data_IF_032401878393
#
_entry.id   IF_032401878393
#
_cell.length_a   1.000
_cell.length_b   1.000
_cell.length_c   1.000
_cell.angle_alpha   90.00
_cell.angle_beta   90.00
_cell.angle_gamma   90.00
#
_symmetry.space_group_name_H-M   'P 1'
#
loop_
_entity.id
_entity.type
_entity.pdbx_description
1 polymer ?
#
# COMPACT_ATOMS: atom_id res chain seq x y z
N UNK A 1 10.67 -18.95 -12.62
CA UNK A 1 11.86 -18.49 -11.42
C UNK A 1 11.67 -20.18 -10.19
N UNK A 2 12.25 -20.05 -9.41
CA UNK A 2 12.15 -21.45 -8.74
C UNK A 2 12.21 -21.49 -7.02
N UNK A 3 11.68 -22.14 -6.34
CA UNK A 3 11.72 -21.64 -5.16
C UNK A 3 11.00 -23.23 -4.65
N UNK A 4 11.50 -23.56 -2.94
CA UNK A 4 11.28 -25.09 -2.78
C UNK A 4 9.65 -25.60 -3.00
N UNK A 5 8.82 -24.73 -2.33
CA UNK A 5 7.39 -24.92 -2.47
C UNK A 5 7.21 -25.05 -4.13
N UNK A 6 7.56 -24.21 -4.90
CA UNK A 6 7.38 -24.18 -6.68
C UNK A 6 7.84 -25.30 -6.99
N UNK A 7 8.65 -26.30 -6.69
CA UNK A 7 9.39 -27.34 -6.79
C UNK A 7 8.32 -28.69 -7.02
N UNK A 8 8.27 -28.85 -5.53
CA UNK A 8 7.24 -29.72 -4.89
C UNK A 8 5.80 -29.42 -6.30
N UNK A 9 5.47 -28.57 -6.13
CA UNK A 9 4.08 -28.11 -6.87
C UNK A 9 4.09 -28.70 -8.10
N UNK A 10 5.72 -28.11 -8.82
CA UNK A 10 5.10 -28.41 -9.95
C UNK A 10 6.41 -29.68 -11.25
N UNK A 11 7.01 -30.56 -9.89
CA UNK A 11 7.88 -31.49 -9.87
C UNK A 11 9.20 -31.04 -10.87
N UNK A 12 9.19 -30.02 -11.10
CA UNK A 12 10.38 -29.34 -11.70
C UNK A 12 12.01 -29.19 -10.49
N UNK A 13 13.27 -30.33 -10.60
CA UNK A 13 13.95 -29.36 -10.09
C UNK A 13 15.16 -28.52 -11.19
N UNK A 14 16.39 -28.30 -10.46
CA UNK A 14 17.34 -27.34 -10.45
C UNK A 14 18.30 -28.67 -11.68
N UNK A 15 18.37 -29.38 -11.98
CA UNK A 15 18.74 -30.17 -13.20
C UNK A 15 17.32 -29.67 -14.32
N UNK A 16 16.35 -29.83 -14.28
CA UNK A 16 15.53 -29.80 -15.51
C UNK A 16 15.69 -28.34 -15.74
N UNK A 17 15.67 -27.24 -15.37
CA UNK A 17 15.95 -26.12 -15.74
C UNK A 17 17.43 -25.64 -16.42
N UNK A 18 18.49 -26.20 -15.44
CA UNK A 18 19.88 -26.32 -16.80
C UNK A 18 19.43 -26.59 -17.58
N UNK A 19 18.75 -28.12 -18.10
CA UNK A 19 18.43 -28.62 -19.24
C UNK A 19 17.81 -27.89 -20.22
N UNK A 20 17.10 -27.66 -19.66
CA UNK A 20 16.02 -26.36 -20.84
C UNK A 20 16.88 -25.17 -20.99
N UNK A 21 17.30 -24.50 -19.84
CA UNK A 21 17.94 -23.35 -20.62
C UNK A 21 19.27 -23.62 -21.82
N UNK A 22 19.92 -24.63 -21.51
CA UNK A 22 21.66 -25.42 -22.08
C UNK A 22 20.58 -25.78 -23.67
N UNK A 23 19.45 -26.32 -23.83
CA UNK A 23 18.53 -26.43 -24.84
C UNK A 23 18.22 -24.91 -25.82
N UNK A 24 18.08 -23.55 -24.73
CA UNK A 24 17.45 -22.73 -25.61
C UNK A 24 15.95 -22.81 -25.29
N UNK A 25 15.40 -23.60 -24.38
CA UNK A 25 14.54 -23.75 -24.66
C UNK A 25 13.35 -22.54 -23.37
N UNK A 26 13.89 -21.33 -23.50
CA UNK A 26 13.02 -20.42 -22.94
C UNK A 26 11.71 -20.60 -22.42
N UNK A 27 11.04 -20.68 -23.66
CA UNK A 27 9.62 -20.32 -23.37
C UNK A 27 8.84 -21.18 -22.81
N UNK A 28 9.62 -22.65 -23.12
CA UNK A 28 9.12 -23.94 -21.78
C UNK A 28 9.25 -23.91 -20.65
N UNK A 29 10.61 -23.33 -20.72
CA UNK A 29 10.87 -22.63 -19.10
C UNK A 29 9.99 -21.68 -18.12
N UNK A 30 9.32 -20.86 -18.82
CA UNK A 30 8.67 -19.78 -18.47
C UNK A 30 7.36 -20.52 -18.49
N UNK A 31 6.63 -20.97 -19.12
CA UNK A 31 5.28 -21.68 -18.83
C UNK A 31 5.42 -22.71 -18.11
N UNK A 32 6.31 -23.69 -17.73
CA UNK A 32 6.05 -24.45 -16.19
C UNK A 32 6.67 -23.79 -15.13
N UNK A 33 7.54 -22.96 -15.42
CA UNK A 33 7.71 -22.00 -14.00
C UNK A 33 7.85 -20.42 -14.41
N UNK A 34 5.94 -19.69 -14.07
CA UNK A 34 5.85 -18.81 -14.46
C UNK A 34 7.33 -18.19 -13.41
N UNK A 35 7.47 -16.56 -13.61
CA UNK A 35 8.31 -16.05 -12.61
C UNK A 35 7.71 -15.17 -11.21
N UNK A 36 6.72 -14.55 -11.75
CA UNK A 36 5.54 -14.15 -11.14
C UNK A 36 4.52 -15.03 -10.09
N UNK A 37 4.47 -16.14 -10.61
CA UNK A 37 3.96 -16.96 -9.55
C UNK A 37 4.73 -17.63 -8.40
N UNK A 38 6.18 -17.24 -8.86
CA UNK A 38 7.27 -17.99 -7.63
C UNK A 38 7.51 -16.75 -7.12
N UNK A 39 7.36 -16.11 -7.16
CA UNK A 39 7.65 -14.49 -6.64
C UNK A 39 6.90 -14.13 -5.86
N UNK A 40 5.40 -13.80 -6.32
CA UNK A 40 3.81 -13.24 -5.54
C UNK A 40 3.96 -14.56 -4.67
N UNK A 41 3.92 -15.52 -5.02
CA UNK A 41 3.88 -16.83 -3.92
C UNK A 41 4.44 -16.58 -2.72
N UNK A 42 5.73 -15.87 -2.89
CA UNK A 42 7.12 -15.79 -1.92
C UNK A 42 6.71 -14.55 -1.08
N UNK A 43 6.25 -14.08 -1.66
CA UNK A 43 5.79 -12.00 -1.29
C UNK A 43 4.90 -12.53 -0.05
N UNK A 44 3.50 -13.26 -0.23
CA UNK A 44 2.52 -13.69 0.11
C UNK A 44 2.56 -14.86 1.06
N UNK A 45 3.47 -15.55 0.97
CA UNK A 45 4.22 -16.45 2.71
C UNK A 45 4.69 -15.69 3.51
N UNK A 46 5.90 -15.08 2.94
CA UNK A 46 6.58 -14.07 3.98
C UNK A 46 6.74 -13.07 4.33
N UNK A 47 6.16 -11.91 3.65
CA UNK A 47 5.93 -10.63 3.89
C UNK A 47 4.68 -10.56 4.53
N UNK A 48 4.38 -9.69 5.85
CA UNK A 48 3.61 -9.83 6.49
C UNK A 48 2.02 -8.60 6.07
N UNK A 49 1.05 -8.94 6.54
CA UNK A 49 -0.19 -8.10 6.02
C UNK A 49 0.12 -6.96 6.72
N UNK A 50 -1.01 -5.74 6.76
CA UNK A 50 -0.51 -4.45 7.17
C UNK A 50 -1.14 -5.06 8.84
N UNK A 51 -1.98 -5.95 9.14
CA UNK A 51 -2.83 -6.48 10.16
C UNK A 51 -1.86 -6.98 11.55
N UNK A 52 -0.82 -7.60 10.59
CA UNK A 52 0.25 -8.40 11.64
C UNK A 52 1.61 -7.24 11.77
N UNK A 53 1.77 -6.42 10.30
CA UNK A 53 2.85 -5.17 10.22
C UNK A 53 2.56 -4.23 11.12
N UNK A 54 1.38 -3.73 11.58
CA UNK A 54 1.34 -2.37 11.74
C UNK A 54 1.36 -2.64 13.06
N UNK A 55 1.55 -3.16 13.89
CA UNK A 55 1.34 -3.11 15.81
C UNK A 55 3.32 -3.02 15.79
N UNK A 56 3.98 -3.70 15.18
CA UNK A 56 5.10 -3.66 15.59
C UNK A 56 5.95 -2.33 14.66
N UNK A 57 4.85 -1.43 13.93
CA UNK A 57 5.53 -0.45 12.66
C UNK A 57 5.63 0.79 13.47
N UNK A 58 4.09 1.07 13.74
CA UNK A 58 3.81 2.08 14.48
C UNK A 58 4.64 3.10 14.98
N UNK A 59 5.09 2.64 16.56
CA UNK A 59 5.98 2.40 18.03
C UNK A 59 7.41 3.27 16.97
N UNK A 60 7.70 2.56 15.72
CA UNK A 60 8.80 3.28 15.74
C UNK A 60 8.79 4.09 14.49
N UNK A 61 7.92 4.24 13.67
CA UNK A 61 7.93 5.68 12.30
C UNK A 61 6.64 6.69 13.27
N UNK A 62 6.02 6.55 13.62
CA UNK A 62 5.42 7.79 14.62
C UNK A 62 5.58 7.78 16.59
N UNK A 63 5.88 8.94 15.91
CA UNK A 63 6.49 9.56 17.49
C UNK A 63 5.17 10.28 18.80
N UNK A 64 4.07 10.02 18.30
CA UNK A 64 2.85 10.79 19.13
C UNK A 64 2.75 9.72 20.22
N UNK A 65 1.75 10.40 21.13
CA UNK A 65 1.03 9.66 22.33
C UNK A 65 0.75 8.22 22.00
N UNK A 66 1.64 7.13 22.35
CA UNK A 66 1.32 5.75 22.42
C UNK A 66 0.25 5.04 22.95
N UNK A 67 -0.59 5.76 23.91
CA UNK A 67 -1.76 5.47 24.52
C UNK A 67 -3.24 6.10 23.92
N UNK A 68 -2.97 6.78 23.07
CA UNK A 68 -4.04 7.73 22.16
C UNK A 68 -4.71 6.69 21.27
N UNK A 69 -5.88 6.83 21.35
CA UNK A 69 -7.08 6.32 20.63
C UNK A 69 -6.28 6.40 19.02
N UNK A 70 -5.93 7.52 18.45
CA UNK A 70 -5.21 7.40 17.23
C UNK A 70 -4.13 6.28 17.26
N UNK A 71 -3.74 6.21 18.36
CA UNK A 71 -2.12 4.79 17.95
C UNK A 71 -2.71 3.51 17.91
N UNK A 72 -3.80 3.79 18.73
CA UNK A 72 -4.51 2.25 18.93
C UNK A 72 -4.88 1.68 17.31
N UNK A 73 -5.77 2.88 17.04
CA UNK A 73 -6.60 2.50 15.66
C UNK A 73 -5.49 2.24 14.32
N UNK A 74 -4.71 2.96 14.57
CA UNK A 74 -3.57 3.10 13.29
C UNK A 74 -2.66 1.37 13.88
N UNK A 75 -2.23 0.87 14.77
CA UNK A 75 -1.87 -0.38 15.03
C UNK A 75 -2.62 -1.68 14.71
N UNK A 76 -4.09 -1.43 14.89
CA UNK A 76 -5.02 -2.36 14.91
C UNK A 76 -5.80 -2.47 13.11
N UNK A 77 -5.24 -1.30 12.79
CA UNK A 77 -5.98 -1.18 11.34
C UNK A 77 -7.28 -0.73 11.15
N UNK A 78 -7.96 -0.26 12.15
CA UNK A 78 -9.38 -0.21 12.20
C UNK A 78 -10.02 1.26 11.43
N UNK A 79 -10.45 0.50 10.04
CA UNK A 79 -11.45 1.48 9.52
C UNK A 79 -12.40 2.09 10.03
N UNK A 80 -12.94 2.15 11.36
CA UNK A 80 -13.58 2.94 12.15
C UNK A 80 -13.32 4.33 12.62
N UNK A 81 -12.12 3.73 12.83
CA UNK A 81 -11.03 5.10 13.38
C UNK A 81 -10.82 6.24 12.97
N UNK A 82 -10.07 7.29 13.58
CA UNK A 82 -9.71 8.31 13.07
C UNK A 82 -8.83 8.68 11.76
N UNK A 83 -8.96 9.07 10.67
CA UNK A 83 -8.30 9.22 9.21
C UNK A 83 -6.82 9.01 9.75
N UNK A 84 -6.21 8.82 9.20
CA UNK A 84 -4.24 8.93 9.01
C UNK A 84 -3.84 8.37 7.62
N UNK A 85 -3.72 9.27 7.15
CA UNK A 85 -2.58 8.86 5.55
C UNK A 85 -1.38 9.61 5.83
N UNK A 86 -0.50 8.09 5.53
CA UNK A 86 0.87 8.71 5.42
C UNK A 86 1.17 8.78 4.00
N UNK A 87 1.78 10.18 3.62
CA UNK A 87 1.49 10.98 2.13
C UNK A 87 3.14 10.20 1.25
N UNK A 88 3.24 9.31 0.53
CA UNK A 88 4.66 8.90 0.02
C UNK A 88 5.00 9.32 -1.84
N UNK A 89 4.02 9.92 -2.26
CA UNK A 89 4.51 10.67 -3.02
C UNK A 89 3.20 11.26 -3.91
N UNK A 90 3.59 12.66 -4.50
CA UNK A 90 2.94 13.23 -5.08
C UNK A 90 2.93 13.71 -6.77
N UNK A 91 2.16 12.77 -7.49
CA UNK A 91 1.79 12.92 -9.14
C UNK A 91 1.00 14.08 -9.44
N UNK A 92 1.11 14.33 -10.63
CA UNK A 92 -0.03 15.20 -11.39
C UNK A 92 -0.43 14.37 -12.65
N UNK A 93 -1.30 14.31 -12.90
CA UNK A 93 -2.19 13.91 -13.81
C UNK A 93 -2.80 14.55 -14.26
N UNK A 94 -3.12 15.20 -16.14
CA UNK A 94 -3.25 15.85 -16.64
C UNK A 94 -4.45 16.13 -16.61
N UNK A 95 -5.80 15.35 -16.23
CA UNK A 95 -7.34 15.51 -16.10
C UNK A 95 -7.71 15.51 -14.49
N UNK A 96 -6.93 15.12 -13.61
CA UNK A 96 -7.52 15.38 -11.87
C UNK A 96 -6.26 15.98 -11.34
N UNK A 97 -4.91 16.62 -12.29
CA UNK A 97 -4.33 17.41 -11.24
C UNK A 97 -3.65 16.98 -10.27
N UNK A 98 -3.21 17.38 -9.20
CA UNK A 98 -2.12 17.09 -7.63
C UNK A 98 -2.74 15.48 -7.20
N UNK A 99 -2.23 14.32 -7.43
CA UNK A 99 -2.52 13.27 -6.77
C UNK A 99 -1.84 13.01 -5.84
N UNK A 100 -1.98 12.83 -4.36
CA UNK A 100 -1.66 12.29 -2.86
C UNK A 100 -1.43 11.07 -3.24
N UNK A 101 -0.14 9.99 -3.02
CA UNK A 101 -0.29 9.23 -3.04
C UNK A 101 0.52 8.28 -1.58
N UNK A 102 -0.36 7.39 -1.01
CA UNK A 102 -0.22 7.33 0.45
C UNK A 102 -0.93 5.91 1.21
N UNK A 103 -0.44 5.60 2.33
CA UNK A 103 -0.68 4.78 2.85
C UNK A 103 -1.60 5.04 4.24
N UNK A 104 -3.39 4.29 4.18
CA UNK A 104 -3.83 4.48 5.22
C UNK A 104 -3.49 3.60 6.26
N UNK A 105 -3.60 4.28 7.55
CA UNK A 105 -3.26 3.45 8.96
C UNK A 105 -4.34 3.22 9.64
N UNK A 106 -4.72 4.36 9.44
CA UNK A 106 -6.15 4.03 10.17
C UNK A 106 -7.47 4.79 9.48
N UNK A 107 -8.51 4.72 9.73
CA UNK A 107 -9.87 5.25 9.13
C UNK A 107 -10.08 4.84 8.28
N UNK A 108 -11.17 5.58 7.44
CA UNK A 108 -11.24 5.54 5.99
C UNK A 108 -11.59 6.70 4.98
N UNK A 109 -11.13 7.11 4.47
CA UNK A 109 -10.88 7.69 3.16
C UNK A 109 -12.47 7.47 2.40
N UNK A 110 -13.27 8.67 2.38
CA UNK A 110 -14.26 9.36 1.78
C UNK A 110 -14.25 10.48 1.20
N UNK A 111 -14.69 10.74 -0.25
CA UNK A 111 -15.06 11.76 -0.92
C UNK A 111 -15.75 12.89 0.09
N UNK A 112 -14.81 14.23 -0.18
CA UNK A 112 -16.02 15.60 0.49
C UNK A 112 -15.29 15.23 2.14
N UNK A 113 -14.66 14.98 2.45
CA UNK A 113 -13.95 14.87 3.97
C UNK A 113 -13.29 15.74 4.24
N UNK A 114 -12.71 16.52 5.13
CA UNK A 114 -12.15 17.93 5.40
C UNK A 114 -10.95 17.23 6.71
N UNK A 115 -9.60 17.08 6.06
CA UNK A 115 -8.42 16.51 6.94
C UNK A 115 -7.54 17.59 7.26
N UNK A 116 -6.62 17.34 8.04
CA UNK A 116 -6.00 18.43 7.82
C UNK A 116 -4.47 17.74 7.80
N UNK A 117 -3.32 18.33 6.93
CA UNK A 117 -1.80 18.11 6.73
C UNK A 117 -0.98 18.55 7.23
N UNK A 118 -0.18 17.59 7.68
CA UNK A 118 0.46 18.45 9.20
C UNK A 118 1.53 19.64 9.13
N UNK A 119 1.58 20.60 9.68
CA UNK A 119 2.44 21.61 9.42
C UNK A 119 1.58 22.94 8.51
N UNK A 120 0.39 22.75 8.75
CA UNK A 120 0.10 23.75 7.12
C UNK A 120 -1.31 24.41 8.26
N UNK A 121 -1.84 25.36 7.69
CA UNK A 121 -2.83 26.15 8.26
C UNK A 121 -4.14 25.60 7.79
N UNK A 122 -5.18 25.18 8.58
CA UNK A 122 -6.47 24.75 7.94
C UNK A 122 -6.85 23.05 7.61
N UNK A 123 -7.98 23.42 7.18
CA UNK A 123 -8.11 21.92 6.38
C UNK A 123 -8.32 21.92 5.11
N UNK A 124 -7.66 20.34 4.01
CA UNK A 124 -7.74 20.50 2.80
C UNK A 124 -9.41 19.73 2.42
N UNK A 125 -9.79 19.78 1.28
CA UNK A 125 -10.92 18.91 1.01
C UNK A 125 -10.79 17.90 0.22
N UNK A 126 -11.11 16.70 0.79
CA UNK A 126 -10.97 15.12 -0.16
C UNK A 126 -11.99 15.76 -1.55
N UNK A 127 -11.40 15.19 -2.64
CA UNK A 127 -12.48 15.63 -3.94
C UNK A 127 -12.53 14.15 -4.72
N UNK A 128 -11.68 13.68 -4.43
CA UNK A 128 -12.30 12.00 -4.91
C UNK A 128 -10.53 10.88 -4.37
N UNK A 129 -11.19 9.98 -3.73
CA UNK A 129 -10.25 8.82 -3.63
C UNK A 129 -10.02 7.64 -4.29
N UNK A 130 -9.18 6.84 -4.64
CA UNK A 130 -8.78 5.89 -5.58
C UNK A 130 -8.00 4.76 -5.25
N UNK A 131 -7.80 3.42 -5.44
CA UNK A 131 -7.19 2.80 -5.38
C UNK A 131 -5.92 2.28 -6.95
N UNK A 132 -5.09 1.65 -7.10
CA UNK A 132 -4.19 1.22 -8.13
C UNK A 132 -4.60 -0.17 -7.96
N UNK A 133 -5.07 -0.04 -9.62
CA UNK A 133 -5.48 -1.84 -10.14
C UNK A 133 -3.93 -1.65 -11.38
N UNK A 134 -3.46 -2.15 -10.95
CA UNK A 134 -1.91 -2.46 -11.93
C UNK A 134 -1.30 -0.83 -12.23
N UNK A 135 -1.38 -0.84 -13.42
CA UNK A 135 -0.60 0.92 -13.64
C UNK A 135 -1.69 1.79 -13.27
N UNK A 136 -2.84 1.23 -13.03
CA UNK A 136 -3.96 2.63 -13.46
C UNK A 136 -4.64 2.84 -12.20
N UNK A 137 -4.74 4.25 -11.94
CA UNK A 137 -5.90 4.50 -10.84
C UNK A 137 -7.45 4.53 -10.92
N UNK A 138 -8.08 3.91 -10.17
CA UNK A 138 -9.30 3.75 -10.17
C UNK A 138 -10.00 4.43 -9.19
N UNK A 139 -11.30 5.43 -9.49
CA UNK A 139 -11.94 6.36 -8.36
C UNK A 139 -12.73 5.20 -7.91
N UNK A 140 -12.80 5.36 -6.38
CA UNK A 140 -13.85 4.19 -5.84
C UNK A 140 -14.62 5.26 -4.90
N UNK A 141 -15.64 4.87 -3.92
CA UNK A 141 -16.09 5.97 -3.05
C UNK A 141 -15.56 6.04 -1.76
N UNK A 142 -14.51 4.94 -1.49
CA UNK A 142 -13.84 4.65 0.52
C UNK A 142 -12.50 4.10 0.32
N UNK A 143 -11.80 4.03 0.75
CA UNK A 143 -10.63 3.96 0.85
C UNK A 143 -10.57 3.06 2.58
N UNK A 144 -10.43 2.27 2.99
CA UNK A 144 -10.38 2.00 4.33
C UNK A 144 -8.84 1.54 4.57
N UNK A 145 -8.32 2.02 5.74
CA UNK A 145 -7.28 1.34 6.67
C UNK A 145 -6.40 0.46 6.19
N UNK A 146 -5.04 0.17 5.94
CA UNK A 146 -4.56 -0.98 5.11
C UNK A 146 -4.06 -0.66 3.73
N UNK A 147 -4.94 -0.03 3.00
CA UNK A 147 -4.56 0.23 1.75
C UNK A 147 -3.53 1.25 1.19
N UNK A 148 -3.42 1.24 0.10
CA UNK A 148 -2.71 2.17 -0.52
C UNK A 148 -3.96 3.24 -1.61
N UNK A 149 -3.95 4.36 -1.39
CA UNK A 149 -4.56 5.28 -1.36
C UNK A 149 -3.52 6.02 -2.61
N UNK A 150 -4.94 6.72 -3.87
CA UNK A 150 -4.40 7.74 -4.49
C UNK A 150 -5.62 8.74 -4.12
N UNK A 151 -5.32 9.83 -4.03
CA UNK A 151 -6.07 10.94 -3.12
C UNK A 151 -6.31 12.36 -3.60
N UNK A 152 -6.98 13.07 -4.14
CA UNK A 152 -7.00 14.27 -4.90
C UNK A 152 -7.99 15.23 -4.13
N UNK A 153 -7.43 16.52 -4.16
CA UNK A 153 -7.80 17.94 -2.76
C UNK A 153 -6.89 18.07 -1.94
N UNK A 154 -5.73 17.43 -1.52
CA UNK A 154 -4.82 17.65 -0.54
C UNK A 154 -4.17 18.73 -1.07
N UNK A 155 -4.24 19.77 -1.35
CA UNK A 155 -3.32 20.46 -1.98
C UNK A 155 -2.00 21.34 -1.29
N UNK A 156 -2.23 21.02 0.24
CA UNK A 156 -0.95 21.46 0.79
C UNK A 156 -0.15 20.29 1.00
N UNK A 157 -0.08 19.16 0.94
CA UNK A 157 0.19 17.58 1.05
C UNK A 157 1.47 17.72 0.53
N UNK A 158 2.64 17.23 0.57
CA UNK A 158 3.52 17.17 0.06
C UNK A 158 4.27 15.30 0.46
N UNK A 159 5.08 14.99 -0.42
CA UNK A 159 5.44 13.44 -0.13
C UNK A 159 6.32 13.72 1.60
N UNK A 160 5.81 12.89 2.44
CA UNK A 160 6.46 12.56 3.94
C UNK A 160 5.20 13.66 4.69
N UNK A 161 4.37 13.91 3.91
CA UNK A 161 3.68 14.45 5.11
C UNK A 161 2.29 13.18 5.82
N UNK A 162 2.12 13.89 6.85
CA UNK A 162 0.83 13.22 7.71
C UNK A 162 -0.65 14.29 7.10
N UNK A 163 -1.62 13.45 7.10
CA UNK A 163 -3.00 13.67 6.67
C UNK A 163 -3.43 12.72 7.62
N UNK A 164 -4.89 14.19 8.57
CA UNK A 164 -5.57 13.17 9.56
C UNK A 164 -6.74 13.97 9.32
N UNK A 165 -7.94 13.29 10.02
CA UNK A 165 -9.26 13.94 10.88
C UNK A 165 -8.95 14.72 11.53
N UNK A 166 -8.10 14.66 12.74
CA UNK A 166 -7.62 15.36 13.84
C UNK A 166 -6.74 16.12 13.53
N UNK A 167 -6.66 16.76 14.36
CA UNK A 167 -5.26 17.85 14.45
C UNK A 167 -4.35 17.16 15.61
N UNK A 168 -3.09 16.54 14.55
CA UNK A 168 -1.94 15.91 15.21
C UNK A 168 -0.69 16.79 15.54
N UNK A 169 -0.50 17.24 16.67
CA UNK A 169 0.53 18.34 17.17
C UNK A 169 1.74 17.11 17.82
#
# INVERSE_FOLDING_TARGET
GVSMPSMQRTGMDFGDIMDLERSDKRQELHERTPLADVVLDMVCEHFPNPIDAQPRRIPRIWRGDDESEVAESMQFVDEDGEVVLMVTDIGVDPHAGEIAAGRVFSGTLEKGQELYVSGTAGKNRVQSVGIYMGGEREEVEEVPAGNIAAVTGLKDAIAGSTVSSVEMT
#
